data_IF_677569894415
#
_entry.id   IF_677569894415
#
_cell.length_a   1.000
_cell.length_b   1.000
_cell.length_c   1.000
_cell.angle_alpha   90.00
_cell.angle_beta   90.00
_cell.angle_gamma   90.00
#
_symmetry.space_group_name_H-M   'P 1'
#
loop_
_entity.id
_entity.type
_entity.pdbx_description
1 polymer ?
#
# COMPACT_ATOMS: atom_id res chain seq x y z
N UNK A 1 -7.01 -19.09 -15.68
CA UNK A 1 -6.92 -17.49 -16.06
C UNK A 1 -6.11 -17.18 -14.74
N UNK A 2 -5.09 -16.10 -15.41
CA UNK A 2 -4.27 -15.55 -13.99
C UNK A 2 -4.78 -14.31 -13.64
N UNK A 3 -6.29 -14.75 -12.54
CA UNK A 3 -6.96 -13.82 -11.58
C UNK A 3 -6.60 -13.87 -10.18
N UNK A 4 -6.43 -12.95 -9.34
CA UNK A 4 -6.44 -13.21 -7.89
C UNK A 4 -7.08 -12.41 -7.57
N UNK A 5 -7.81 -12.29 -6.25
CA UNK A 5 -8.38 -11.14 -5.82
C UNK A 5 -7.69 -10.22 -5.02
N UNK A 6 -7.52 -8.86 -6.16
CA UNK A 6 -6.72 -8.04 -5.42
C UNK A 6 -7.15 -6.53 -4.72
N UNK A 7 -8.08 -6.70 -3.79
CA UNK A 7 -8.70 -5.98 -2.82
C UNK A 7 -7.67 -5.58 -1.97
N UNK A 8 -7.07 -6.81 -1.21
CA UNK A 8 -6.14 -6.10 -0.38
C UNK A 8 -4.98 -7.24 -0.50
N UNK A 9 -3.69 -6.33 -0.51
CA UNK A 9 -2.29 -7.04 -0.87
C UNK A 9 -1.38 -6.45 0.27
N UNK A 10 -0.40 -7.23 0.32
CA UNK A 10 0.69 -6.80 1.54
C UNK A 10 1.44 -5.88 0.29
N UNK A 11 2.34 -4.99 1.10
CA UNK A 11 3.24 -4.11 0.66
C UNK A 11 4.19 -4.80 -0.39
N UNK A 12 4.51 -5.92 -0.01
CA UNK A 12 5.73 -6.68 -0.35
C UNK A 12 5.16 -6.94 -2.02
N UNK A 13 3.71 -7.27 -2.26
CA UNK A 13 3.18 -8.08 -3.29
C UNK A 13 2.96 -6.89 -4.06
N UNK A 14 2.73 -5.39 -3.91
CA UNK A 14 2.24 -4.39 -4.75
C UNK A 14 3.85 -3.96 -5.29
N UNK A 15 4.84 -3.69 -4.40
CA UNK A 15 6.00 -3.14 -5.24
C UNK A 15 6.01 -2.99 -6.53
N UNK A 16 6.52 -1.99 -7.15
CA UNK A 16 6.30 -1.51 -8.55
C UNK A 16 5.29 -1.32 -8.99
N UNK A 17 3.74 -1.53 -8.57
CA UNK A 17 2.59 -1.34 -8.94
C UNK A 17 2.32 0.71 -9.09
N UNK A 18 1.41 0.85 -9.73
CA UNK A 18 1.18 2.25 -9.83
C UNK A 18 -0.39 2.21 -9.65
N UNK A 19 -0.80 2.54 -8.65
CA UNK A 19 -2.27 2.68 -8.15
C UNK A 19 -2.94 4.25 -8.00
N UNK A 20 -4.39 4.12 -8.63
CA UNK A 20 -5.14 5.26 -8.58
C UNK A 20 -5.78 5.55 -7.24
N UNK A 21 -6.08 4.56 -6.63
CA UNK A 21 -6.56 4.62 -5.21
C UNK A 21 -6.04 3.69 -4.16
N UNK A 22 -5.43 4.05 -3.11
CA UNK A 22 -4.43 3.13 -2.09
C UNK A 22 -5.01 3.49 -1.00
N UNK A 23 -5.33 2.63 -0.13
CA UNK A 23 -5.45 2.24 1.52
C UNK A 23 -3.94 1.72 2.34
N UNK A 24 -3.47 2.25 3.10
CA UNK A 24 -2.59 1.63 3.61
C UNK A 24 -3.07 1.50 5.22
N UNK A 25 -3.01 0.76 5.67
CA UNK A 25 -2.54 0.21 7.10
C UNK A 25 -1.59 0.11 7.14
N UNK A 26 -0.45 0.75 8.23
CA UNK A 26 0.86 0.80 8.69
C UNK A 26 0.93 0.04 10.25
N UNK A 27 -0.01 0.19 10.56
CA UNK A 27 -0.03 -0.25 12.42
C UNK A 27 0.97 1.18 13.42
N UNK A 28 1.24 0.44 14.21
CA UNK A 28 2.11 0.97 15.41
C UNK A 28 3.30 1.51 14.94
N UNK A 29 3.68 0.30 14.04
CA UNK A 29 5.46 0.45 13.44
C UNK A 29 5.81 -0.07 12.01
N UNK A 30 6.45 -0.25 11.26
CA UNK A 30 6.92 -0.50 10.51
C UNK A 30 7.23 -2.23 10.24
N UNK A 31 6.84 -3.23 10.24
CA UNK A 31 7.88 -4.57 9.86
C UNK A 31 9.42 -4.61 9.77
N UNK A 32 9.12 -3.15 8.27
CA UNK A 32 10.56 -3.35 7.71
C UNK A 32 11.08 -2.27 7.67
N UNK A 33 12.40 -1.46 7.54
CA UNK A 33 12.62 -0.28 7.28
C UNK A 33 12.12 0.31 5.80
N UNK A 34 11.45 1.00 5.54
CA UNK A 34 11.04 1.61 4.32
C UNK A 34 9.99 0.97 3.83
N UNK A 35 8.92 0.17 4.14
CA UNK A 35 7.45 -0.12 3.77
C UNK A 35 6.66 1.10 3.53
N UNK A 36 6.71 2.17 4.37
CA UNK A 36 6.05 3.17 4.26
C UNK A 36 6.40 3.56 3.26
N UNK A 37 7.57 4.31 3.12
CA UNK A 37 7.84 4.61 1.82
C UNK A 37 7.56 4.05 0.14
N UNK A 38 8.15 2.61 0.35
CA UNK A 38 7.23 1.55 -0.43
C UNK A 38 5.67 1.76 -0.79
N UNK A 39 4.39 1.91 0.13
CA UNK A 39 3.67 1.74 0.45
C UNK A 39 3.24 3.37 -0.31
N UNK A 40 3.80 4.67 0.16
CA UNK A 40 3.49 5.90 -0.62
C UNK A 40 3.68 6.12 -1.47
N UNK A 41 4.87 5.76 -2.16
CA UNK A 41 5.38 5.76 -3.60
C UNK A 41 4.56 4.67 -5.29
N UNK A 42 3.53 3.99 -4.41
CA UNK A 42 2.32 3.63 -5.22
C UNK A 42 1.68 4.36 -5.60
N UNK A 43 1.10 5.27 -4.68
CA UNK A 43 0.11 6.43 -5.07
C UNK A 43 0.94 7.74 -6.40
N UNK A 44 -0.03 7.25 -7.19
CA UNK A 44 -0.21 8.55 -8.39
C UNK A 44 -0.26 10.03 -7.51
N UNK A 45 -1.17 9.99 -6.60
CA UNK A 45 -1.48 11.29 -6.61
C UNK A 45 -1.74 11.49 -4.77
N UNK A 46 -1.59 12.59 -4.04
CA UNK A 46 -2.17 12.46 -2.94
C UNK A 46 -3.48 12.45 -2.15
N UNK A 47 -4.35 12.86 -3.99
CA UNK A 47 -5.75 12.51 -3.73
C UNK A 47 -6.11 11.05 -3.39
N UNK A 48 -5.71 9.97 -3.74
CA UNK A 48 -5.82 8.79 -4.02
C UNK A 48 -5.32 7.72 -2.84
N UNK A 49 -4.27 8.87 -1.59
CA UNK A 49 -3.28 8.05 -0.75
C UNK A 49 -4.55 8.37 0.71
N UNK A 50 -4.81 7.11 1.16
CA UNK A 50 -5.51 7.36 2.46
C UNK A 50 -4.49 6.45 3.47
N UNK A 51 -3.62 7.07 4.54
CA UNK A 51 -3.40 6.07 5.94
C UNK A 51 -4.45 5.78 6.73
N UNK A 52 -4.39 4.86 7.23
CA UNK A 52 -4.90 4.04 8.37
C UNK A 52 -4.01 4.40 9.63
N UNK A 53 -4.27 4.09 10.66
CA UNK A 53 -3.68 3.70 12.25
C UNK A 53 -4.59 3.49 12.64
N UNK A 54 -5.11 2.03 11.94
CA UNK A 54 -5.79 0.96 13.09
C UNK A 54 -4.91 0.10 14.31
N UNK A 55 -5.42 -0.04 15.02
CA UNK A 55 -4.51 -1.06 16.39
C UNK A 55 -5.28 -2.26 16.69
#
# INVERSE_FOLDING_TARGET
MPLTLSWAVTIHKSQGMSLDRVTVDLGCNEFASGLTFVALSQSKTFRGLCILLFN
#
